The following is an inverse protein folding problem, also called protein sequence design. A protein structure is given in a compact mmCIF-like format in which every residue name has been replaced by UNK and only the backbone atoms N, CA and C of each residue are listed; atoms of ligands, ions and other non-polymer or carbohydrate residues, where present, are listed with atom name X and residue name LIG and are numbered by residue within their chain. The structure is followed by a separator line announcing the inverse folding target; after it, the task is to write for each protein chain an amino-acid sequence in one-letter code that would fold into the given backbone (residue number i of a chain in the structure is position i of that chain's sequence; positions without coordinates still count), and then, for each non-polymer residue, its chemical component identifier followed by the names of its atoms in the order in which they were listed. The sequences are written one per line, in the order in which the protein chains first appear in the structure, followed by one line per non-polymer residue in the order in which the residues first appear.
data_IF_792110725744
#
_entry.id   IF_792110725744
#
_cell.length_a   1.000
_cell.length_b   1.000
_cell.length_c   1.000
_cell.angle_alpha   90.00
_cell.angle_beta   90.00
_cell.angle_gamma   90.00
#
_symmetry.space_group_name_H-M   'P 1'
#
loop_
_entity.id
_entity.type
_entity.pdbx_description
1 polymer ?
#
# COMPACT_ATOMS: atom_id res chain seq x y z
N UNK A 1 -29.29 71.36 -20.62
CA UNK A 1 -29.47 70.87 -19.31
C UNK A 1 -28.71 69.43 -19.50
N UNK A 2 -27.71 69.08 -18.62
CA UNK A 2 -26.69 68.53 -17.93
C UNK A 2 -27.59 66.89 -18.23
N UNK A 3 -27.15 65.69 -18.70
CA UNK A 3 -27.19 64.10 -18.28
C UNK A 3 -25.82 63.53 -19.32
N UNK A 4 -24.53 63.37 -18.49
CA UNK A 4 -23.38 62.39 -18.32
C UNK A 4 -23.37 61.08 -19.30
N UNK A 5 -22.32 61.40 -20.27
CA UNK A 5 -21.46 60.22 -20.75
C UNK A 5 -21.39 59.26 -20.02
N UNK A 6 -21.96 58.00 -19.91
CA UNK A 6 -21.28 56.71 -19.08
C UNK A 6 -19.96 56.19 -19.90
N UNK A 7 -19.24 55.85 -19.34
CA UNK A 7 -17.84 54.94 -20.46
C UNK A 7 -18.35 53.76 -19.54
N UNK A 8 -19.08 52.59 -20.64
CA UNK A 8 -18.51 51.51 -21.32
C UNK A 8 -18.71 50.74 -22.19
N UNK A 9 -17.46 50.72 -22.99
CA UNK A 9 -17.11 49.98 -23.89
C UNK A 9 -15.34 49.67 -24.20
N UNK A 10 -14.84 49.40 -23.53
CA UNK A 10 -13.63 48.70 -23.94
C UNK A 10 -13.23 47.05 -23.04
N UNK A 11 -13.13 46.36 -23.75
CA UNK A 11 -13.10 45.00 -23.14
C UNK A 11 -14.12 44.50 -22.89
N UNK A 12 -14.39 42.89 -23.22
CA UNK A 12 -13.70 42.01 -23.10
C UNK A 12 -13.47 40.84 -24.30
N UNK A 13 -12.56 41.46 -25.38
CA UNK A 13 -11.75 40.51 -26.24
C UNK A 13 -10.94 39.75 -25.51
N UNK A 14 -10.23 40.33 -24.40
CA UNK A 14 -8.73 40.19 -23.74
C UNK A 14 -9.10 38.48 -22.73
N UNK A 15 -10.13 37.81 -22.45
CA UNK A 15 -10.45 37.16 -21.83
C UNK A 15 -9.95 35.87 -22.31
N UNK A 16 -10.97 35.71 -23.46
CA UNK A 16 -10.99 34.19 -24.30
C UNK A 16 -9.46 33.82 -24.96
N UNK A 17 -8.14 34.60 -24.48
CA UNK A 17 -6.96 34.35 -24.91
C UNK A 17 -5.97 34.10 -23.77
N UNK A 18 -6.93 34.23 -22.43
CA UNK A 18 -5.90 33.50 -21.29
C UNK A 18 -6.33 32.18 -20.70
N UNK A 19 -7.92 32.01 -21.46
CA UNK A 19 -7.91 30.44 -21.24
C UNK A 19 -7.47 29.63 -21.81
N UNK A 20 -6.43 29.82 -23.39
CA UNK A 20 -5.91 28.98 -23.77
C UNK A 20 -4.31 29.27 -24.00
N UNK A 21 -3.64 29.62 -22.55
CA UNK A 21 -2.36 29.65 -22.60
C UNK A 21 -2.13 29.04 -21.06
N UNK A 22 -3.53 28.55 -20.08
CA UNK A 22 -3.65 27.39 -19.70
C UNK A 22 -3.87 25.82 -19.98
N UNK A 23 -3.37 25.57 -20.95
CA UNK A 23 -2.48 24.07 -21.37
C UNK A 23 -1.43 24.67 -20.56
N UNK A 24 -1.45 24.06 -18.99
CA UNK A 24 -0.48 23.66 -18.89
C UNK A 24 0.47 22.45 -19.64
N UNK A 25 1.73 22.35 -19.81
CA UNK A 25 2.09 21.36 -20.18
C UNK A 25 1.78 20.59 -19.04
N UNK A 26 1.52 19.68 -19.30
CA UNK A 26 1.77 18.73 -18.00
C UNK A 26 2.86 18.35 -18.63
N UNK A 27 4.07 18.73 -18.12
CA UNK A 27 5.30 17.75 -17.83
C UNK A 27 5.36 17.08 -16.84
N UNK A 28 5.46 15.86 -17.97
CA UNK A 28 4.66 14.34 -17.65
C UNK A 28 6.37 14.32 -16.81
N UNK A 29 6.81 13.52 -15.77
CA UNK A 29 8.15 13.25 -15.13
C UNK A 29 8.87 12.64 -16.22
N UNK A 30 9.93 13.45 -15.92
CA UNK A 30 11.45 12.67 -16.81
C UNK A 30 11.97 11.41 -16.41
N UNK A 31 11.78 10.30 -16.93
CA UNK A 31 13.29 9.47 -16.88
C UNK A 31 14.56 9.57 -17.52
N UNK A 32 15.45 9.82 -17.55
CA UNK A 32 16.87 9.76 -18.48
C UNK A 32 17.74 8.30 -18.01
N UNK A 33 18.13 8.02 -19.24
CA UNK A 33 18.62 6.50 -19.50
C UNK A 33 20.06 7.07 -19.94
N UNK A 34 21.20 6.89 -19.04
CA UNK A 34 22.44 6.90 -19.75
C UNK A 34 22.89 5.41 -20.28
N UNK A 35 23.22 5.25 -21.62
CA UNK A 35 23.82 4.25 -21.58
C UNK A 35 25.08 3.87 -21.46
N UNK A 36 25.89 4.38 -21.44
CA UNK A 36 27.23 4.69 -20.54
C UNK A 36 27.49 4.17 -19.44
N UNK A 37 26.59 4.92 -18.47
CA UNK A 37 26.64 5.13 -17.21
C UNK A 37 26.16 3.64 -16.55
N UNK A 38 25.28 3.26 -17.73
CA UNK A 38 24.13 2.29 -17.22
C UNK A 38 23.18 2.26 -16.24
N UNK A 39 22.85 3.40 -16.31
CA UNK A 39 21.86 4.19 -15.20
C UNK A 39 20.64 4.54 -15.66
N UNK A 40 19.53 4.85 -15.03
CA UNK A 40 18.61 5.41 -14.98
C UNK A 40 17.89 6.08 -13.97
N UNK A 41 17.75 7.82 -14.30
CA UNK A 41 17.33 8.35 -12.80
C UNK A 41 16.05 9.21 -13.17
N UNK A 42 15.14 9.30 -12.80
CA UNK A 42 13.64 10.08 -12.40
C UNK A 42 13.64 11.47 -11.76
N UNK A 43 13.44 12.35 -12.32
CA UNK A 43 13.14 13.78 -11.93
C UNK A 43 12.12 14.14 -10.69
N UNK A 44 11.38 12.95 -10.22
CA UNK A 44 10.43 12.79 -9.38
C UNK A 44 10.69 11.66 -8.28
N UNK A 45 9.84 11.41 -7.63
CA UNK A 45 9.78 10.70 -6.43
C UNK A 45 8.36 9.91 -6.46
N UNK A 46 7.63 10.00 -7.67
CA UNK A 46 6.16 9.49 -8.46
C UNK A 46 7.04 8.12 -9.17
N UNK A 47 7.96 7.91 -9.63
CA UNK A 47 8.07 6.55 -10.76
C UNK A 47 9.57 6.39 -10.17
N UNK A 48 9.47 5.22 -10.61
CA UNK A 48 11.31 4.19 -10.16
C UNK A 48 11.05 3.41 -10.99
N UNK A 49 12.32 4.00 -11.70
CA UNK A 49 12.75 3.04 -12.71
C UNK A 49 13.93 2.07 -12.50
N UNK A 50 13.66 1.10 -13.38
CA UNK A 50 14.82 -0.03 -13.31
C UNK A 50 16.13 0.04 -14.04
N UNK A 51 17.13 -0.48 -12.92
CA UNK A 51 18.31 -0.39 -13.94
C UNK A 51 18.45 -0.77 -15.48
N UNK A 52 18.69 0.08 -16.20
CA UNK A 52 18.51 -0.37 -17.60
C UNK A 52 19.24 -1.89 -18.18
N UNK A 53 18.87 -2.50 -18.92
CA UNK A 53 19.06 -4.19 -19.38
C UNK A 53 20.38 -3.65 -20.71
N UNK A 54 21.43 -3.64 -20.97
CA UNK A 54 21.94 -3.75 -22.45
C UNK A 54 22.41 -4.80 -22.25
N UNK A 55 21.97 -5.37 -23.81
CA UNK A 55 22.50 -6.57 -24.60
C UNK A 55 22.83 -6.09 -25.76
N UNK A 56 24.27 -6.02 -26.28
CA UNK A 56 24.45 -5.36 -27.61
C UNK A 56 24.40 -3.89 -27.86
N UNK A 57 23.40 -3.49 -28.72
CA UNK A 57 22.87 -2.82 -29.16
C UNK A 57 21.86 -2.43 -28.66
N UNK A 58 21.16 -3.21 -28.02
CA UNK A 58 19.79 -3.21 -27.44
C UNK A 58 19.43 -2.42 -25.98
N UNK A 59 18.61 -1.70 -25.72
CA UNK A 59 18.54 -1.59 -24.55
C UNK A 59 17.12 -1.76 -23.93
N UNK A 60 16.46 -2.26 -22.56
CA UNK A 60 15.61 -2.13 -22.52
C UNK A 60 15.67 -1.59 -20.71
N UNK A 61 14.30 -0.62 -20.68
CA UNK A 61 13.60 0.12 -19.38
C UNK A 61 12.57 -0.48 -18.90
N UNK A 62 12.00 -0.98 -17.86
CA UNK A 62 11.13 -0.66 -16.77
C UNK A 62 11.19 0.65 -15.93
N UNK A 63 9.70 1.50 -16.10
CA UNK A 63 9.50 2.34 -15.04
C UNK A 63 8.44 2.75 -14.58
N UNK A 64 8.31 2.11 -13.21
CA UNK A 64 7.36 1.81 -12.51
C UNK A 64 6.58 3.28 -11.84
N UNK A 65 5.41 3.26 -11.67
CA UNK A 65 4.68 4.54 -11.01
C UNK A 65 4.70 3.85 -9.14
N UNK A 66 4.84 5.06 -8.54
CA UNK A 66 4.63 4.13 -7.21
C UNK A 66 3.13 4.75 -6.63
N UNK A 67 2.38 5.80 -7.43
CA UNK A 67 1.05 6.34 -7.14
C UNK A 67 -0.08 5.27 -7.56
N UNK A 68 -0.98 5.81 -7.40
CA UNK A 68 -1.96 5.01 -7.87
C UNK A 68 -2.92 5.50 -8.82
N UNK A 69 -2.75 6.88 -9.14
CA UNK A 69 -3.21 7.71 -10.53
C UNK A 69 -2.67 7.13 -11.55
N UNK A 70 -3.06 7.04 -13.09
CA UNK A 70 -2.64 7.58 -14.33
C UNK A 70 -1.33 8.52 -14.77
N UNK A 71 -0.52 8.42 -14.47
CA UNK A 71 0.46 9.48 -15.36
C UNK A 71 0.91 9.23 -16.59
N UNK A 72 1.27 10.33 -16.81
CA UNK A 72 2.70 10.41 -18.19
C UNK A 72 4.17 10.93 -17.52
N UNK A 73 4.92 9.96 -18.41
CA UNK A 73 6.39 9.92 -18.09
C UNK A 73 6.78 9.82 -19.69
N UNK A 74 8.02 11.14 -19.40
CA UNK A 74 8.66 11.49 -20.71
C UNK A 74 10.00 10.68 -20.18
N UNK A 75 10.34 9.40 -21.70
CA UNK A 75 11.63 8.50 -21.24
C UNK A 75 12.67 9.31 -22.44
N UNK A 76 13.91 9.88 -21.45
CA UNK A 76 14.93 9.86 -22.91
C UNK A 76 16.23 8.97 -22.38
N UNK A 77 16.68 8.71 -23.40
CA UNK A 77 17.64 7.75 -23.78
C UNK A 77 18.88 8.96 -24.33
N UNK A 78 20.35 8.26 -23.55
CA UNK A 78 21.39 9.37 -23.74
C UNK A 78 22.27 8.15 -24.12
N UNK A 79 22.98 8.19 -25.38
CA UNK A 79 23.94 7.30 -26.19
C UNK A 79 23.44 6.40 -26.48
N UNK A 80 22.57 6.49 -27.31
CA UNK A 80 22.39 5.25 -28.55
C UNK A 80 23.24 5.45 -29.65
N UNK A 81 23.39 4.54 -30.19
CA UNK A 81 24.77 4.40 -31.24
C UNK A 81 23.76 4.48 -32.52
N UNK A 82 22.76 3.74 -33.32
CA UNK A 82 22.01 3.62 -33.96
C UNK A 82 21.37 5.08 -34.31
N UNK A 83 20.85 4.95 -36.02
CA UNK A 83 20.00 6.21 -36.06
C UNK A 83 18.72 5.91 -35.73
N UNK A 84 18.25 4.75 -36.05
CA UNK A 84 16.79 4.20 -36.08
C UNK A 84 16.52 2.85 -34.90
N UNK A 85 15.35 2.79 -33.87
CA UNK A 85 15.15 1.53 -33.41
C UNK A 85 14.04 1.08 -33.64
N UNK A 86 13.51 -0.23 -33.75
CA UNK A 86 12.30 -0.42 -33.53
C UNK A 86 11.92 -0.93 -31.81
N UNK A 87 10.95 -0.22 -31.37
CA UNK A 87 10.48 0.16 -30.10
C UNK A 87 9.56 -0.75 -30.16
N UNK A 88 9.38 -1.28 -28.93
CA UNK A 88 8.65 -2.39 -28.21
C UNK A 88 8.19 -1.79 -26.52
N UNK A 89 7.01 -1.72 -26.72
CA UNK A 89 6.21 -1.35 -25.72
C UNK A 89 5.55 -2.34 -24.65
N UNK A 90 5.78 -2.78 -23.56
CA UNK A 90 4.86 -4.00 -22.97
C UNK A 90 4.92 -5.43 -23.60
N UNK A 91 5.94 -5.06 -24.63
CA UNK A 91 6.31 -6.28 -25.60
C UNK A 91 5.98 -6.56 -26.61
N UNK A 92 4.78 -4.99 -27.27
CA UNK A 92 4.25 -4.67 -28.41
C UNK A 92 5.07 -4.13 -29.24
N UNK A 93 5.41 -4.40 -30.36
CA UNK A 93 6.14 -3.82 -31.66
C UNK A 93 5.10 -2.43 -31.81
N UNK A 94 5.61 -1.46 -31.75
CA UNK A 94 5.17 0.08 -32.05
C UNK A 94 5.64 0.32 -33.36
N UNK A 95 6.67 -0.19 -33.60
CA UNK A 95 7.25 0.35 -35.04
C UNK A 95 8.36 0.84 -34.37
N UNK A 96 9.42 0.88 -36.28
CA UNK A 96 10.86 2.01 -36.10
C UNK A 96 10.68 3.43 -35.59
N UNK A 97 11.13 3.94 -34.89
CA UNK A 97 11.90 5.67 -34.73
C UNK A 97 13.15 5.86 -34.65
N UNK A 98 13.42 7.47 -35.13
CA UNK A 98 14.46 8.35 -35.15
C UNK A 98 15.59 7.73 -33.57
N UNK A 99 16.41 7.22 -33.16
CA UNK A 99 17.27 7.62 -32.24
C UNK A 99 17.01 9.24 -31.41
N UNK A 100 16.65 10.37 -32.40
CA UNK A 100 16.66 11.68 -32.38
C UNK A 100 15.69 12.18 -31.31
N UNK A 101 14.39 10.92 -31.54
CA UNK A 101 12.67 11.40 -30.60
C UNK A 101 13.72 10.73 -29.09
N UNK A 102 13.86 9.43 -28.97
CA UNK A 102 14.55 9.04 -27.53
C UNK A 102 15.50 10.32 -27.14
N UNK A 103 16.30 10.66 -27.70
CA UNK A 103 17.52 12.05 -27.41
C UNK A 103 16.83 13.19 -26.30
N UNK A 104 15.46 13.94 -27.45
CA UNK A 104 14.66 14.64 -26.77
C UNK A 104 13.29 13.86 -25.62
N UNK A 105 13.38 12.86 -26.15
CA UNK A 105 12.15 12.29 -25.27
C UNK A 105 10.70 11.63 -25.41
N UNK A 106 10.43 10.43 -25.24
CA UNK A 106 9.19 10.34 -25.80
C UNK A 106 8.29 10.24 -24.51
N UNK A 107 7.20 10.39 -24.97
CA UNK A 107 5.96 10.16 -23.42
C UNK A 107 4.91 9.31 -23.73
N UNK A 108 5.20 8.32 -22.56
CA UNK A 108 4.04 7.18 -22.49
C UNK A 108 3.17 7.30 -21.35
N UNK A 109 2.50 7.19 -21.34
CA UNK A 109 1.23 6.48 -20.03
C UNK A 109 1.14 5.37 -19.42
N UNK A 110 1.50 5.74 -17.71
CA UNK A 110 1.28 4.77 -17.39
C UNK A 110 -0.35 4.66 -16.67
N UNK A 111 -0.75 3.15 -16.87
CA UNK A 111 -1.91 2.97 -16.00
C UNK A 111 -1.88 3.19 -14.56
N UNK A 112 -3.04 3.66 -13.99
CA UNK A 112 -3.31 3.64 -12.91
C UNK A 112 -3.66 2.10 -12.10
N UNK A 113 -4.27 2.16 -10.99
CA UNK A 113 -4.83 1.10 -10.59
C UNK A 113 -5.84 0.33 -11.04
N UNK A 114 -6.36 -0.55 -11.35
CA UNK A 114 -7.37 -1.58 -11.73
C UNK A 114 -8.12 -2.42 -10.93
N UNK A 115 -7.16 -2.53 -9.39
CA UNK A 115 -7.29 -3.52 -8.52
C UNK A 115 -7.90 -2.42 -7.01
N UNK A 116 -9.02 -3.82 -6.57
CA UNK A 116 -9.75 -3.10 -5.02
C UNK A 116 -8.26 -2.14 -4.19
N UNK A 117 -8.35 -0.73 -3.73
CA UNK A 117 -7.69 -0.54 -2.90
C UNK A 117 -7.78 -1.18 -1.39
N UNK A 118 -8.80 -1.43 -1.15
CA UNK A 118 -9.03 -2.27 -0.12
C UNK A 118 -8.52 -3.77 0.29
N UNK A 119 -8.30 -4.22 -1.03
CA UNK A 119 -7.42 -5.59 -1.10
C UNK A 119 -6.06 -5.35 -1.16
N UNK A 120 -5.22 -4.02 -2.00
CA UNK A 120 -4.12 -3.48 -2.09
C UNK A 120 -3.31 -3.25 -0.69
N UNK A 121 -4.85 -2.71 0.22
CA UNK A 121 -4.07 -2.26 1.70
C UNK A 121 -4.06 -3.43 2.32
N UNK A 122 -5.28 -4.53 2.58
CA UNK A 122 -4.93 -6.31 3.23
C UNK A 122 -3.72 -6.39 2.30
N UNK A 123 -3.19 -6.50 1.61
CA UNK A 123 -1.70 -7.05 1.00
C UNK A 123 -0.25 -6.56 1.23
N UNK A 124 -0.46 -5.17 1.69
CA UNK A 124 0.68 -4.32 1.79
C UNK A 124 1.28 -4.52 3.21
N UNK A 125 -0.23 -4.61 4.40
CA UNK A 125 -0.43 -4.37 5.60
C UNK A 125 0.53 -5.89 5.86
N UNK A 126 -0.08 -7.32 5.35
CA UNK A 126 0.21 -8.28 5.73
C UNK A 126 1.91 -8.74 5.16
N UNK A 127 2.36 -7.91 4.64
CA UNK A 127 3.96 -8.63 4.29
C UNK A 127 4.36 -8.32 5.24
N UNK A 128 4.96 -7.24 6.45
CA UNK A 128 5.92 -7.47 7.53
C UNK A 128 4.84 -8.75 8.44
N UNK A 129 3.46 -8.89 8.98
CA UNK A 129 3.80 -9.86 9.70
C UNK A 129 3.63 -11.10 9.37
N UNK A 130 3.46 -11.56 8.24
CA UNK A 130 3.79 -12.97 7.85
C UNK A 130 5.35 -13.00 8.10
N UNK A 131 6.08 -12.19 7.70
CA UNK A 131 7.23 -12.38 7.71
C UNK A 131 8.49 -12.50 8.59
N UNK A 132 7.12 -11.83 9.75
CA UNK A 132 8.43 -12.00 10.82
C UNK A 132 7.77 -13.19 11.88
N UNK A 133 6.40 -13.68 11.92
CA UNK A 133 5.78 -14.96 12.47
C UNK A 133 6.33 -16.55 11.60
N UNK A 134 6.68 -16.48 10.28
CA UNK A 134 7.55 -17.14 9.68
C UNK A 134 8.87 -17.68 10.36
N UNK A 135 9.71 -16.51 10.13
CA UNK A 135 10.70 -16.25 10.83
C UNK A 135 11.06 -16.70 12.18
N UNK A 136 10.01 -16.29 13.42
CA UNK A 136 9.89 -17.10 14.76
C UNK A 136 9.64 -18.77 14.48
N UNK A 137 8.43 -19.13 13.52
CA UNK A 137 8.37 -20.29 13.79
C UNK A 137 8.97 -21.09 13.34
N UNK A 138 9.80 -20.68 12.49
CA UNK A 138 10.82 -21.87 11.25
C UNK A 138 11.91 -21.59 12.44
N UNK A 139 12.16 -21.24 13.26
CA UNK A 139 13.27 -21.93 14.57
C UNK A 139 12.73 -22.61 15.85
N UNK A 140 11.24 -22.49 15.30
CA UNK A 140 10.78 -24.26 16.59
C UNK A 140 11.29 -25.49 15.97
N UNK A 141 11.98 -26.23 17.19
CA UNK A 141 11.74 -27.54 16.79
C UNK A 141 10.26 -28.65 17.07
N UNK A 142 9.29 -27.08 17.68
CA UNK A 142 7.70 -27.96 17.37
C UNK A 142 7.32 -28.25 15.97
N UNK A 143 7.26 -29.38 15.36
CA UNK A 143 6.12 -29.97 14.31
C UNK A 143 4.94 -29.15 13.78
N UNK A 144 4.13 -29.03 14.61
CA UNK A 144 2.57 -28.39 14.29
C UNK A 144 3.41 -26.92 14.01
N UNK A 145 4.87 -26.00 14.22
CA UNK A 145 4.85 -24.75 13.98
C UNK A 145 5.71 -24.53 13.10
N UNK A 146 6.84 -25.79 12.46
CA UNK A 146 7.18 -25.62 11.26
C UNK A 146 5.84 -25.93 10.48
N UNK A 147 5.18 -26.86 10.46
CA UNK A 147 3.63 -26.73 9.26
C UNK A 147 2.99 -25.52 9.60
N UNK A 148 2.94 -24.80 10.18
CA UNK A 148 2.16 -23.43 10.09
C UNK A 148 3.35 -22.20 9.26
N UNK A 149 4.55 -22.52 9.56
CA UNK A 149 5.67 -21.93 9.41
C UNK A 149 5.78 -21.60 7.54
N UNK A 150 5.36 -23.50 7.19
CA UNK A 150 5.15 -23.37 5.83
C UNK A 150 4.10 -22.81 4.70
N UNK A 151 3.11 -22.60 5.56
CA UNK A 151 1.67 -22.16 4.77
C UNK A 151 1.64 -20.56 5.08
N UNK A 152 2.63 -19.37 6.41
CA UNK A 152 3.12 -18.43 6.10
C UNK A 152 4.19 -18.23 4.87
N UNK A 153 4.98 -18.90 5.03
CA UNK A 153 5.86 -18.85 3.16
C UNK A 153 4.86 -18.94 2.40
N UNK A 154 3.87 -19.85 1.90
CA UNK A 154 2.84 -19.84 0.71
C UNK A 154 2.09 -18.37 1.10
N UNK A 155 1.62 -18.06 1.86
CA UNK A 155 1.28 -16.71 1.89
C UNK A 155 1.70 -15.65 1.53
N UNK A 156 3.18 -15.40 1.97
CA UNK A 156 4.05 -14.17 1.61
C UNK A 156 4.31 -14.54 0.24
N UNK A 157 4.14 -15.84 -0.34
CA UNK A 157 3.98 -15.82 -1.40
C UNK A 157 3.04 -14.94 -2.56
N UNK A 158 1.53 -15.28 -2.34
CA UNK A 158 0.45 -14.66 -2.72
C UNK A 158 0.63 -13.22 -2.71
N UNK A 159 0.98 -12.58 -1.41
CA UNK A 159 1.23 -11.17 -1.41
C UNK A 159 2.06 -10.52 -1.68
N UNK A 160 3.25 -11.01 -1.52
CA UNK A 160 4.21 -10.55 -3.05
C UNK A 160 3.35 -10.94 -4.65
N UNK A 161 3.12 -11.71 -4.79
CA UNK A 161 2.47 -12.01 -6.36
C UNK A 161 1.40 -11.12 -6.31
N UNK A 162 0.53 -11.04 -6.17
CA UNK A 162 -0.61 -9.96 -6.22
C UNK A 162 -0.35 -8.50 -5.99
N UNK A 163 0.94 -7.47 -4.95
CA UNK A 163 1.67 -6.68 -5.11
C UNK A 163 2.26 -6.32 -6.40
N UNK A 164 2.88 -7.23 -6.69
CA UNK A 164 3.71 -7.10 -7.69
C UNK A 164 2.84 -7.20 -9.44
N UNK A 165 2.06 -7.91 -9.41
CA UNK A 165 1.09 -8.06 -10.25
C UNK A 165 0.15 -6.07 -10.39
N UNK A 166 -0.04 -5.94 -9.44
CA UNK A 166 -0.78 -4.36 -9.16
C UNK A 166 0.31 -3.45 -9.96
N UNK A 167 1.39 -3.55 -9.46
CA UNK A 167 2.58 -2.28 -9.62
C UNK A 167 3.36 -2.95 -11.15
N UNK A 168 2.98 -4.09 -11.80
CA UNK A 168 3.44 -4.47 -13.29
C UNK A 168 2.41 -3.51 -14.14
N UNK A 169 1.14 -3.69 -13.76
CA UNK A 169 0.11 -2.93 -14.40
C UNK A 169 0.38 -1.52 -14.58
N UNK A 170 0.72 -0.69 -13.28
CA UNK A 170 1.06 0.46 -13.02
C UNK A 170 2.64 0.82 -13.51
N UNK A 171 3.07 0.07 -14.64
CA UNK A 171 4.37 -0.01 -14.82
C UNK A 171 4.04 -0.01 -16.78
N UNK A 172 5.14 1.07 -17.19
CA UNK A 172 5.39 0.47 -18.76
C UNK A 172 7.08 0.12 -18.94
N UNK A 173 7.53 -0.91 -20.01
CA UNK A 173 8.42 -1.64 -20.23
C UNK A 173 9.06 -0.97 -21.45
N UNK A 174 10.11 -0.63 -21.98
CA UNK A 174 10.25 -0.31 -23.28
C UNK A 174 11.70 -1.03 -23.26
N UNK A 175 11.76 -1.59 -24.91
CA UNK A 175 13.16 -1.94 -25.61
C UNK A 175 13.07 -1.59 -26.65
N UNK A 176 14.14 -0.53 -26.87
CA UNK A 176 14.71 -0.32 -28.06
C UNK A 176 15.85 -1.47 -28.74
N UNK A 177 15.47 -1.70 -30.02
CA UNK A 177 16.56 -3.05 -30.64
C UNK A 177 16.76 -2.24 -32.27
N UNK A 178 18.12 -1.73 -32.30
CA UNK A 178 18.40 -1.48 -33.93
C UNK A 178 17.71 -2.44 -35.06
N UNK A 179 17.06 -1.55 -35.91
CA UNK A 179 16.13 -1.83 -36.80
C UNK A 179 16.63 -2.78 -37.27
N UNK A 180 16.26 -3.69 -37.97
CA UNK A 180 16.48 -5.13 -38.44
C UNK A 180 17.26 -6.24 -37.70
N UNK A 181 17.57 -5.95 -36.57
CA UNK A 181 18.32 -6.90 -35.53
C UNK A 181 17.19 -7.64 -34.82
N UNK A 182 17.44 -9.07 -34.62
CA UNK A 182 16.34 -9.59 -33.91
C UNK A 182 16.47 -9.25 -32.38
N UNK A 183 15.43 -9.21 -31.82
CA UNK A 183 14.84 -8.98 -30.50
C UNK A 183 15.60 -9.80 -29.49
N UNK A 184 16.89 -9.44 -28.85
CA UNK A 184 16.82 -10.43 -27.74
C UNK A 184 16.05 -10.35 -26.80
N UNK A 185 15.62 -11.98 -25.98
CA UNK A 185 14.81 -11.76 -24.68
C UNK A 185 15.30 -10.90 -23.63
N UNK A 186 14.49 -9.78 -23.73
CA UNK A 186 14.71 -8.62 -22.47
C UNK A 186 13.42 -8.96 -21.10
N UNK A 187 13.60 -10.06 -20.35
CA UNK A 187 12.41 -10.21 -19.57
C UNK A 187 11.64 -9.50 -19.06
N UNK A 188 11.16 -8.49 -19.07
CA UNK A 188 9.92 -7.63 -18.39
C UNK A 188 9.23 -8.24 -17.09
N UNK A 189 8.85 -8.10 -16.36
CA UNK A 189 7.59 -8.86 -16.12
C UNK A 189 6.78 -8.30 -17.04
N UNK A 190 5.78 -9.46 -18.04
CA UNK A 190 4.97 -9.12 -18.71
C UNK A 190 3.35 -8.44 -18.01
N UNK A 191 2.79 -7.56 -18.17
CA UNK A 191 2.05 -6.63 -18.07
C UNK A 191 0.77 -7.66 -18.61
N UNK A 192 -0.21 -7.86 -17.36
CA UNK A 192 -1.74 -8.71 -17.86
C UNK A 192 -2.56 -7.82 -18.56
N UNK A 193 -3.40 -8.22 -18.68
CA UNK A 193 -4.96 -7.07 -19.40
C UNK A 193 -5.30 -6.51 -17.98
N UNK A 194 -6.13 -5.73 -17.80
CA UNK A 194 -6.91 -5.76 -16.59
C UNK A 194 -7.82 -6.36 -16.05
N UNK A 195 -8.42 -7.19 -16.28
CA UNK A 195 -9.06 -8.43 -15.89
C UNK A 195 -8.49 -9.32 -15.18
N UNK A 196 -7.19 -9.67 -16.02
CA UNK A 196 -6.03 -10.81 -15.04
C UNK A 196 -5.41 -10.05 -14.00
N UNK A 197 -5.32 -9.10 -13.97
CA UNK A 197 -4.97 -8.33 -12.92
C UNK A 197 -5.35 -7.86 -11.58
N UNK A 198 -6.78 -7.46 -11.91
CA UNK A 198 -7.92 -7.46 -10.92
C UNK A 198 -7.77 -8.69 -10.15
N UNK A 199 -7.90 -10.32 -11.04
CA UNK A 199 -8.49 -11.30 -10.74
C UNK A 199 -7.02 -12.01 -10.23
N UNK A 200 -6.46 -11.78 -10.41
CA UNK A 200 -5.01 -12.24 -9.38
C UNK A 200 -4.82 -11.75 -8.01
N UNK A 201 -4.92 -10.72 -8.28
CA UNK A 201 -5.45 -9.39 -6.60
C UNK A 201 -6.27 -10.10 -5.80
N UNK A 202 -7.80 -10.45 -6.40
CA UNK A 202 -8.86 -10.93 -6.00
C UNK A 202 -8.48 -12.66 -5.27
N UNK A 203 -8.03 -12.84 -6.55
CA UNK A 203 -7.53 -14.45 -6.30
C UNK A 203 -6.30 -14.65 -4.73
N UNK A 204 -5.69 -13.75 -4.65
CA UNK A 204 -4.35 -13.65 -3.83
C UNK A 204 -5.23 -13.27 -2.24
N UNK A 205 -5.94 -12.14 -2.24
CA UNK A 205 -6.91 -12.27 -0.92
C UNK A 205 -7.64 -13.39 -0.35
N UNK A 206 -8.13 -13.72 -1.36
CA UNK A 206 -9.07 -15.16 -1.38
C UNK A 206 -8.36 -16.17 -0.23
N UNK A 207 -7.01 -16.71 -1.31
CA UNK A 207 -6.23 -17.27 -0.52
C UNK A 207 -5.84 -17.04 0.80
N UNK A 208 -5.37 -16.25 1.07
CA UNK A 208 -5.45 -15.62 2.40
C UNK A 208 -5.74 -15.73 3.31
N UNK A 209 -7.47 -15.99 3.50
CA UNK A 209 -8.70 -15.99 4.09
C UNK A 209 -8.82 -17.16 4.39
N UNK A 210 -8.99 -18.28 2.69
CA UNK A 210 -8.76 -19.26 2.98
C UNK A 210 -7.71 -19.86 4.07
N UNK A 211 -6.39 -19.85 4.08
CA UNK A 211 -5.61 -19.72 5.00
C UNK A 211 -5.60 -19.68 6.25
N UNK A 212 -6.35 -18.47 6.57
CA UNK A 212 -6.73 -18.06 7.69
C UNK A 212 -7.46 -18.70 8.61
N UNK A 213 -8.65 -18.99 7.89
CA UNK A 213 -9.96 -20.02 8.22
C UNK A 213 -9.42 -21.49 8.68
N UNK A 214 -8.52 -21.90 7.81
CA UNK A 214 -7.78 -23.02 7.40
C UNK A 214 -6.99 -23.00 9.30
N UNK A 215 -6.33 -22.29 9.36
CA UNK A 215 -5.22 -22.40 10.46
C UNK A 215 -6.10 -21.93 12.31
N UNK A 216 -7.05 -21.40 11.53
CA UNK A 216 -8.09 -21.39 13.40
C UNK A 216 -8.83 -22.78 13.16
N UNK A 217 -9.18 -22.86 12.29
CA UNK A 217 -10.12 -24.25 12.53
C UNK A 217 -9.00 -25.71 13.06
N UNK A 218 -7.76 -25.98 11.78
CA UNK A 218 -7.09 -26.96 12.50
C UNK A 218 -6.42 -27.09 13.62
N UNK A 219 -5.83 -25.69 13.68
CA UNK A 219 -4.42 -25.48 14.73
C UNK A 219 -5.02 -25.71 16.31
N UNK A 220 -4.32 -26.91 16.95
CA UNK A 220 -5.21 -27.20 17.88
C UNK A 220 -4.44 -26.30 19.45
N UNK A 221 -3.06 -25.66 19.41
CA UNK A 221 -2.69 -25.06 20.12
C UNK A 221 -2.84 -23.91 19.77
N UNK A 222 -3.95 -23.48 20.74
CA UNK A 222 -4.58 -22.18 20.73
C UNK A 222 -3.39 -20.65 20.97
N UNK A 223 -2.40 -20.89 21.32
CA UNK A 223 -1.26 -20.17 20.90
C UNK A 223 -0.79 -19.91 19.93
N UNK A 224 -0.33 -21.05 19.50
CA UNK A 224 0.19 -20.70 17.87
C UNK A 224 -0.67 -20.44 17.15
N UNK A 225 -2.15 -21.24 17.43
CA UNK A 225 -3.48 -20.68 16.59
C UNK A 225 -3.54 -19.07 16.32
N UNK A 226 -3.27 -18.00 17.67
CA UNK A 226 -3.53 -17.14 17.30
C UNK A 226 -2.74 -16.73 17.26
N UNK A 227 -1.50 -16.89 16.89
CA UNK A 227 -0.31 -16.58 16.58
C UNK A 227 -0.13 -16.18 15.15
N UNK A 228 -0.62 -17.36 14.47
CA UNK A 228 -0.86 -17.91 12.64
C UNK A 228 -2.07 -17.15 12.22
N UNK A 229 -3.17 -16.53 12.91
CA UNK A 229 -4.36 -16.20 12.62
C UNK A 229 -4.18 -14.20 12.77
N UNK A 230 -3.24 -14.19 13.73
CA UNK A 230 -2.70 -12.68 13.88
C UNK A 230 -2.09 -12.28 12.63
N UNK A 231 -1.07 -13.51 12.29
CA UNK A 231 -0.21 -12.94 11.29
C UNK A 231 -0.80 -12.58 10.05
N UNK A 232 -2.33 -13.61 10.10
CA UNK A 232 -3.14 -13.32 8.57
C UNK A 232 -4.15 -12.81 8.23
N UNK A 233 -3.81 -11.92 9.52
CA UNK A 233 -5.34 -10.59 9.65
C UNK A 233 -4.49 -9.24 10.09
N UNK A 234 -4.76 -7.96 8.81
CA UNK A 234 -3.67 -7.28 8.98
C UNK A 234 -4.77 -6.29 9.47
N UNK A 235 -5.13 -6.50 11.25
CA UNK A 235 -5.54 -5.43 12.81
C UNK A 235 -4.75 -4.93 13.34
N UNK A 236 -4.58 -3.60 13.16
CA UNK A 236 -3.63 -2.61 14.34
C UNK A 236 -4.53 -2.41 15.41
N UNK A 237 -3.63 -2.80 16.37
CA UNK A 237 -4.37 -2.51 17.72
C UNK A 237 -3.19 -1.95 18.60
N UNK A 238 -3.40 -0.60 19.01
CA UNK A 238 -2.56 0.68 19.66
C UNK A 238 -3.61 1.26 20.67
N UNK A 239 -2.86 1.71 21.74
CA UNK A 239 -3.39 2.04 22.91
C UNK A 239 -2.41 2.91 23.75
N UNK A 240 -3.04 4.48 23.63
CA UNK A 240 -2.45 5.59 24.64
C UNK A 240 -3.06 5.64 25.64
N UNK A 241 -2.00 6.05 26.47
CA UNK A 241 -2.65 6.67 28.46
C UNK A 241 -1.71 7.94 28.18
N UNK A 242 -2.98 8.67 28.61
CA UNK A 242 -2.36 10.46 28.84
C UNK A 242 -3.68 10.88 30.19
N UNK A 243 -2.96 12.05 30.16
CA UNK A 243 -3.68 12.57 31.47
C UNK A 243 -4.62 13.72 30.81
N UNK A 244 -6.01 13.61 30.60
CA UNK A 244 -7.11 14.62 30.57
C UNK A 244 -7.67 15.56 31.59
N UNK A 245 -7.92 16.37 31.79
CA UNK A 245 -8.09 17.67 32.71
C UNK A 245 -8.25 16.65 33.76
N UNK A 246 -6.79 16.16 34.16
CA UNK A 246 -6.27 15.88 35.77
C UNK A 246 -6.61 14.55 35.82
N UNK A 247 -7.73 13.98 35.38
CA UNK A 247 -8.04 12.71 34.88
C UNK A 247 -7.07 11.36 34.36
N UNK A 248 -6.92 10.30 34.63
CA UNK A 248 -6.16 9.53 33.63
C UNK A 248 -6.79 8.93 32.53
N UNK A 249 -6.59 8.73 31.24
CA UNK A 249 -7.67 8.68 29.78
C UNK A 249 -6.93 7.22 29.15
N UNK A 250 -7.57 6.59 28.67
CA UNK A 250 -6.95 5.73 27.73
C UNK A 250 -7.46 5.86 26.84
N UNK A 251 -7.22 5.88 25.32
CA UNK A 251 -7.58 5.32 23.97
C UNK A 251 -7.54 3.86 23.53
N UNK A 252 -8.05 3.13 23.18
CA UNK A 252 -8.04 1.99 22.62
C UNK A 252 -8.28 2.21 21.09
N UNK A 253 -7.72 1.74 20.09
CA UNK A 253 -7.58 1.84 18.49
C UNK A 253 -7.33 0.88 18.04
N UNK A 254 -8.80 0.50 17.19
CA UNK A 254 -8.27 -1.19 16.37
C UNK A 254 -8.88 -0.13 14.69
N UNK A 255 -7.62 -0.80 13.85
CA UNK A 255 -7.18 -0.55 12.82
C UNK A 255 -8.21 -1.65 11.97
N UNK A 256 -8.66 -1.39 10.64
CA UNK A 256 -8.77 -2.59 9.90
C UNK A 256 -8.36 -2.41 9.18
N UNK A 257 -7.21 -2.90 8.65
CA UNK A 257 -6.45 -3.20 7.22
C UNK A 257 -6.79 -4.30 6.34
N UNK A 258 -7.81 -4.93 6.88
CA UNK A 258 -8.69 -6.14 6.03
C UNK A 258 -8.73 -5.57 4.75
N UNK A 259 -9.44 -6.78 4.10
CA UNK A 259 -10.28 -6.37 2.83
C UNK A 259 -11.81 -6.48 2.64
N UNK A 260 -11.86 -6.92 4.07
CA UNK A 260 -13.17 -7.27 4.73
C UNK A 260 -13.78 -6.73 6.08
N UNK A 261 -15.18 -6.33 6.13
CA UNK A 261 -15.41 -5.64 7.40
C UNK A 261 -14.95 -6.61 8.58
N UNK A 262 -14.74 -5.89 9.40
CA UNK A 262 -14.84 -6.65 10.97
C UNK A 262 -15.54 -6.10 12.07
N UNK A 263 -15.86 -6.80 13.23
CA UNK A 263 -16.67 -7.07 14.12
C UNK A 263 -15.92 -7.55 15.90
N UNK A 264 -16.37 -6.76 16.94
CA UNK A 264 -15.28 -7.34 17.65
C UNK A 264 -15.92 -6.17 19.30
N UNK A 265 -15.00 -6.37 20.20
CA UNK A 265 -14.98 -5.96 21.53
C UNK A 265 -13.76 -5.70 21.81
N UNK A 266 -13.54 -4.40 22.75
CA UNK A 266 -12.84 -3.99 23.96
C UNK A 266 -13.00 -4.51 25.01
N UNK A 267 -11.71 -5.26 25.60
CA UNK A 267 -11.76 -5.48 27.31
C UNK A 267 -10.42 -4.98 27.66
N UNK A 268 -10.52 -4.91 28.97
CA UNK A 268 -9.39 -4.56 29.69
C UNK A 268 -9.33 -5.05 31.28
N UNK A 269 -8.08 -5.24 31.68
CA UNK A 269 -8.10 -5.56 32.88
C UNK A 269 -7.49 -4.13 34.02
N UNK A 270 -8.11 -3.87 34.90
CA UNK A 270 -8.20 -2.98 36.03
C UNK A 270 -7.71 -3.98 37.43
N UNK A 271 -6.70 -3.12 38.05
CA UNK A 271 -6.22 -3.13 39.30
C UNK A 271 -7.10 -2.97 40.08
N UNK A 272 -7.35 -3.83 41.31
CA UNK A 272 -8.70 -3.83 41.91
C UNK A 272 -8.85 -2.31 42.83
N UNK A 273 -10.02 -2.05 43.02
CA UNK A 273 -10.41 -0.62 43.26
C UNK A 273 -10.17 0.30 42.12
N UNK A 274 -10.12 -0.18 40.95
CA UNK A 274 -10.35 1.01 39.92
C UNK A 274 -11.05 0.81 39.15
N UNK A 275 -12.09 1.43 38.57
CA UNK A 275 -13.02 1.51 37.99
C UNK A 275 -12.90 2.43 36.37
N UNK A 276 -14.30 1.72 35.70
CA UNK A 276 -14.20 2.99 34.27
C UNK A 276 -15.75 3.19 33.90
N UNK A 277 -15.53 4.81 33.20
CA UNK A 277 -16.75 5.06 32.61
C UNK A 277 -16.56 4.65 31.29
N UNK A 278 -15.85 3.56 30.86
CA UNK A 278 -16.28 2.94 29.44
C UNK A 278 -17.43 2.77 28.84
N UNK A 279 -17.63 3.25 27.81
CA UNK A 279 -19.30 2.92 26.67
C UNK A 279 -18.77 1.95 25.40
N UNK A 280 -19.89 1.98 24.72
CA UNK A 280 -19.78 1.56 23.53
C UNK A 280 -18.22 0.56 23.65
N UNK A 281 -17.88 -0.43 23.75
CA UNK A 281 -16.82 -1.04 23.40
C UNK A 281 -16.86 -2.06 22.65
N UNK A 282 -18.07 -2.30 22.30
CA UNK A 282 -18.41 -3.36 20.87
C UNK A 282 -18.21 -2.20 19.65
N UNK A 283 -17.81 -3.16 18.53
CA UNK A 283 -17.87 -2.60 17.03
C UNK A 283 -18.15 -4.03 16.55
N UNK A 284 -19.09 -3.48 15.30
CA UNK A 284 -19.76 -4.08 14.24
C UNK A 284 -19.61 -3.24 12.97
N UNK A 285 -19.26 -4.40 11.57
CA UNK A 285 -19.09 -4.01 10.10
C UNK A 285 -18.08 -2.63 10.20
N UNK A 286 -16.65 -2.66 11.14
CA UNK A 286 -16.13 -1.83 10.49
C UNK A 286 -15.11 -1.68 9.31
N UNK A 287 -15.28 -1.07 8.57
CA UNK A 287 -14.88 -1.44 7.40
C UNK A 287 -13.15 -1.05 7.09
N UNK A 288 -12.50 -1.38 5.52
CA UNK A 288 -11.21 -1.63 5.32
C UNK A 288 -11.01 0.27 5.54
N UNK A 289 -9.72 0.24 6.15
CA UNK A 289 -9.26 1.84 6.47
C UNK A 289 -9.56 2.15 7.55
N UNK A 290 -10.27 2.00 7.93
CA UNK A 290 -11.72 2.77 9.15
C UNK A 290 -10.83 2.07 10.69
N UNK A 291 -11.02 3.57 11.61
CA UNK A 291 -10.76 2.92 13.07
C UNK A 291 -11.65 3.27 13.90
N UNK A 292 -11.84 2.32 14.24
CA UNK A 292 -12.62 1.85 16.25
C UNK A 292 -11.69 2.98 16.95
N UNK A 293 -12.32 3.43 17.68
CA UNK A 293 -12.05 4.23 18.97
C UNK A 293 -12.76 3.96 20.55
N UNK A 294 -11.94 3.30 20.95
CA UNK A 294 -12.53 3.25 22.17
C UNK A 294 -11.85 4.46 23.88
N UNK A 295 -12.38 5.50 24.18
CA UNK A 295 -11.74 5.92 24.90
C UNK A 295 -12.81 5.94 25.89
N UNK A 296 -12.07 6.27 27.37
CA UNK A 296 -12.67 6.07 28.61
C UNK A 296 -11.51 6.48 29.67
N UNK A 297 -12.04 7.03 30.79
CA UNK A 297 -11.34 7.66 31.73
C UNK A 297 -11.43 6.16 33.37
N UNK A 298 -9.84 6.44 33.42
CA UNK A 298 -10.11 5.19 35.04
C UNK A 298 -10.10 6.00 36.18
N UNK A 299 -11.08 5.73 36.74
CA UNK A 299 -11.70 6.04 38.06
C UNK A 299 -10.98 5.47 39.38
N UNK A 300 -9.78 5.74 39.50
CA UNK A 300 -9.06 5.19 41.23
C UNK A 300 -9.77 5.64 42.67
N UNK A 301 -9.56 4.96 43.43
CA UNK A 301 -9.77 4.91 44.70
C UNK A 301 -8.82 5.94 44.86
N UNK A 302 -9.70 7.04 46.11
CA UNK A 302 -9.37 8.03 46.94
C UNK A 302 -7.36 8.23 47.27
N UNK A 303 -6.64 9.18 46.99
CA UNK A 303 -5.40 8.79 46.93
C UNK A 303 -4.46 8.10 46.83
N UNK A 304 -5.16 7.21 45.81
CA UNK A 304 -3.98 6.10 45.22
C UNK A 304 -3.63 6.95 43.68
N UNK A 305 -1.90 6.81 43.35
CA UNK A 305 -1.61 7.00 41.93
C UNK A 305 -2.35 6.28 40.95
N UNK A 306 -2.00 6.89 39.75
CA UNK A 306 -3.08 5.82 38.51
C UNK A 306 -1.63 4.64 38.65
N UNK A 307 -2.65 3.74 37.52
CA UNK A 307 -1.51 2.52 37.26
C UNK A 307 -0.37 3.49 36.24
N UNK A 308 0.49 2.43 36.35
CA UNK A 308 1.54 2.51 35.69
C UNK A 308 1.37 2.08 33.93
N UNK A 309 0.98 0.82 33.81
CA UNK A 309 0.37 0.25 32.90
C UNK A 309 -0.87 -0.13 33.16
N UNK A 310 -2.11 -0.17 31.86
CA UNK A 310 -3.14 -0.97 31.73
C UNK A 310 -3.28 -2.09 30.89
N UNK A 311 -3.46 -3.45 30.93
CA UNK A 311 -3.51 -4.64 29.97
C UNK A 311 -4.72 -4.18 29.32
N UNK A 312 -4.55 -4.00 27.77
CA UNK A 312 -6.52 -4.31 26.94
C UNK A 312 -6.11 -4.91 25.91
N UNK A 313 -7.36 -5.95 25.65
CA UNK A 313 -7.00 -6.65 24.89
C UNK A 313 -8.19 -6.43 23.72
N UNK A 314 -8.45 -6.67 22.50
CA UNK A 314 -9.32 -6.62 21.46
C UNK A 314 -9.72 -8.10 20.89
N UNK A 315 -11.04 -8.24 20.95
CA UNK A 315 -11.50 -9.36 20.40
C UNK A 315 -11.59 -9.45 19.02
N UNK A 316 -11.54 -9.44 18.04
CA UNK A 316 -11.63 -9.63 16.91
C UNK A 316 -12.05 -10.30 15.86
N UNK A 317 -13.34 -10.42 15.20
CA UNK A 317 -13.89 -11.85 14.46
C UNK A 317 -14.19 -10.91 12.79
N UNK A 318 -13.60 -11.75 11.80
CA UNK A 318 -13.75 -11.10 10.48
C UNK A 318 -14.43 -12.45 9.86
N UNK A 319 -15.56 -12.22 9.08
CA UNK A 319 -16.36 -12.98 8.71
C UNK A 319 -16.86 -12.58 7.62
N UNK A 320 -16.24 -14.03 6.34
CA UNK A 320 -17.21 -13.87 4.99
C UNK A 320 -17.97 -15.37 4.49
N UNK A 321 -19.34 -14.69 4.27
CA UNK A 321 -20.30 -15.74 4.24
C UNK A 321 -20.78 -16.92 5.49
N UNK A 322 -19.94 -18.17 5.04
CA UNK A 322 -19.87 -18.96 5.94
C UNK A 322 -18.75 -19.54 6.59
N UNK A 323 -17.94 -18.54 6.63
CA UNK A 323 -16.29 -19.11 7.43
C UNK A 323 -16.47 -17.61 8.35
N UNK A 324 -15.76 -17.90 9.52
CA UNK A 324 -14.87 -17.03 10.35
C UNK A 324 -13.96 -17.12 10.97
N UNK A 325 -13.60 -16.22 11.19
CA UNK A 325 -11.83 -16.35 11.94
C UNK A 325 -11.89 -14.96 13.37
N UNK A 326 -11.71 -15.92 14.10
CA UNK A 326 -11.18 -14.83 15.77
C UNK A 326 -9.81 -14.76 16.27
N UNK A 327 -9.68 -13.96 16.32
CA UNK A 327 -8.39 -13.59 16.89
C UNK A 327 -8.33 -12.49 18.13
N UNK A 328 -7.54 -12.58 19.29
CA UNK A 328 -7.28 -11.95 20.17
C UNK A 328 -5.91 -10.96 20.16
N UNK A 329 -5.73 -9.72 20.42
CA UNK A 329 -5.09 -8.82 20.33
C UNK A 329 -4.66 -8.38 21.79
N UNK A 330 -3.35 -8.01 21.82
CA UNK A 330 -3.34 -8.15 23.41
C UNK A 330 -2.35 -6.47 23.44
N UNK A 331 -2.43 -5.61 24.13
CA UNK A 331 -1.41 -4.65 24.56
C UNK A 331 -1.36 -3.79 25.97
N UNK A 332 -0.40 -3.32 26.17
CA UNK A 332 -0.34 -2.36 27.32
C UNK A 332 -0.91 -1.01 26.68
N UNK A 333 -1.68 -0.15 27.66
CA UNK A 333 -1.63 1.14 27.60
C UNK A 333 -0.60 1.65 28.85
N UNK A 334 0.63 1.64 28.67
CA UNK A 334 1.63 2.78 29.16
C UNK A 334 1.20 4.03 29.52
N UNK A 335 1.35 4.33 30.79
CA UNK A 335 1.23 5.89 31.64
C UNK A 335 2.34 7.01 30.73
N UNK A 336 2.30 7.25 29.77
CA UNK A 336 3.17 8.35 29.26
C UNK A 336 3.67 8.86 30.37
N UNK A 337 5.53 9.46 30.73
CA UNK A 337 5.85 10.51 31.70
C UNK A 337 5.18 12.13 31.16
N UNK A 338 4.84 12.45 31.34
CA UNK A 338 4.69 14.16 31.55
C UNK A 338 5.86 14.84 31.18
N UNK A 339 6.00 14.86 30.15
CA UNK A 339 7.48 15.85 30.23
C UNK A 339 6.91 17.12 30.11
N UNK A 340 7.55 17.91 31.42
CA UNK A 340 7.30 19.57 32.12
C UNK A 340 7.42 19.86 30.63
N UNK A 341 6.08 21.06 30.58
CA UNK A 341 6.69 22.18 29.58
C UNK A 341 7.32 22.96 29.77
N UNK A 342 8.39 23.43 29.44
CA UNK A 342 9.50 24.45 29.75
C UNK A 342 8.89 25.67 29.37
#
# INVERSE_FOLDING_TARGET
MSMRLTRTFILPIAIISVCLALTGACYGSTVTVDMAAKTSASDTNTLEPSKPRIKGDQVGLQVKSTIIEPQFVTIKFVGLKDQVYDVYVNNEFKGPRPAKDFEVGVQYRIDGRVTDPDMMRCLAALKQPIADASARLGKSEDTEAKRICWTLNQAAGWVSSGLSRDQAWRSVSIVLAPTGTMLNSMAFMTREDAYGTARAVTTACWLLQQARDRMNDVIKNPTLRNDAVVALTPVEFTTTYSTRNGKPHIDAKVTNNCDLPIAGDVSFALPKGWKTNAKNLKFADLKSGTVFTASFDLIGPAKTAPPDSVPIAANVTVTRDDMSASLKLKTNALMQATMPAK
#
